data_IF_666922673664
#
_entry.id   IF_666922673664
#
_cell.length_a   1.000
_cell.length_b   1.000
_cell.length_c   1.000
_cell.angle_alpha   90.00
_cell.angle_beta   90.00
_cell.angle_gamma   90.00
#
_symmetry.space_group_name_H-M   'P 1'
#
loop_
_entity.id
_entity.type
_entity.pdbx_description
1 polymer ?
#
# COMPACT_ATOMS: atom_id res chain seq x y z
N UNK A 1 -11.17 -30.48 13.59
CA UNK A 1 -9.13 -31.14 13.43
C UNK A 1 -9.00 -29.44 13.11
N UNK A 2 -7.73 -29.14 13.45
CA UNK A 2 -7.14 -27.35 13.41
C UNK A 2 -6.20 -28.76 12.44
N UNK A 3 -6.21 -27.40 11.18
CA UNK A 3 -5.92 -28.20 10.05
C UNK A 3 -3.96 -28.00 10.21
N UNK A 4 -3.20 -28.78 10.34
CA UNK A 4 -1.77 -29.38 10.42
C UNK A 4 -1.43 -29.10 8.55
N UNK A 5 -2.17 -28.14 7.69
CA UNK A 5 -1.08 -28.31 6.96
C UNK A 5 -0.94 -25.82 6.61
N UNK A 6 -1.48 -25.33 7.45
CA UNK A 6 -1.31 -24.03 7.61
C UNK A 6 0.18 -23.96 8.21
N UNK A 7 0.20 -24.32 9.10
CA UNK A 7 1.37 -24.14 9.68
C UNK A 7 3.17 -24.23 9.03
N UNK A 8 2.86 -24.47 7.64
CA UNK A 8 4.26 -24.74 7.12
C UNK A 8 4.76 -23.77 6.37
N UNK A 9 3.52 -22.94 6.26
CA UNK A 9 4.54 -21.51 5.22
C UNK A 9 5.79 -20.84 6.47
N UNK A 10 5.74 -20.76 7.54
CA UNK A 10 6.77 -19.77 8.25
C UNK A 10 7.42 -20.61 9.23
N UNK A 11 7.73 -22.22 9.07
CA UNK A 11 8.60 -23.70 9.36
C UNK A 11 10.21 -22.89 8.90
N UNK A 12 10.09 -22.29 8.26
CA UNK A 12 11.66 -21.74 7.11
C UNK A 12 11.75 -20.44 7.79
N UNK A 13 12.81 -20.04 8.16
CA UNK A 13 13.11 -18.71 8.62
C UNK A 13 12.65 -17.38 6.94
N UNK A 14 12.32 -16.75 6.91
CA UNK A 14 12.24 -15.70 5.13
C UNK A 14 13.53 -15.21 5.59
N UNK A 15 14.70 -15.01 4.82
CA UNK A 15 15.76 -14.33 4.41
C UNK A 15 15.75 -12.75 4.46
N UNK A 16 14.49 -12.11 3.76
CA UNK A 16 14.28 -10.69 3.87
C UNK A 16 13.85 -10.50 5.20
N UNK A 17 13.03 -11.15 6.19
CA UNK A 17 12.49 -10.85 7.70
C UNK A 17 13.78 -11.31 8.37
N UNK A 18 14.26 -12.26 8.13
CA UNK A 18 15.58 -12.37 9.10
C UNK A 18 16.47 -11.28 8.50
N UNK A 19 16.82 -10.95 7.32
CA UNK A 19 17.76 -9.66 7.64
C UNK A 19 17.80 -8.25 8.21
N UNK A 20 15.85 -8.00 7.98
CA UNK A 20 15.81 -6.97 8.86
C UNK A 20 15.51 -6.93 10.22
N UNK A 21 15.30 -8.33 10.68
CA UNK A 21 16.13 -8.41 12.09
C UNK A 21 17.12 -8.37 12.64
N UNK A 22 17.84 -8.90 11.86
CA UNK A 22 19.57 -9.26 12.49
C UNK A 22 19.83 -7.40 12.07
N UNK A 23 19.29 -6.62 10.92
CA UNK A 23 19.75 -5.00 10.79
C UNK A 23 19.49 -4.68 12.50
N UNK A 24 18.10 -4.66 12.06
CA UNK A 24 17.44 -4.47 13.48
C UNK A 24 18.28 -4.37 15.20
N UNK A 25 19.10 -6.07 15.30
CA UNK A 25 19.53 -6.20 16.54
C UNK A 25 21.14 -5.16 16.38
N UNK A 26 21.37 -4.81 15.96
CA UNK A 26 22.58 -3.68 16.16
C UNK A 26 22.09 -2.44 16.72
N UNK A 27 21.08 -2.47 16.70
CA UNK A 27 20.64 -1.20 17.48
C UNK A 27 19.60 -1.44 18.34
N UNK A 28 18.87 -2.33 18.41
CA UNK A 28 18.02 -3.22 19.55
C UNK A 28 18.20 -4.15 20.23
N UNK A 29 17.87 -3.64 21.58
CA UNK A 29 17.64 -5.36 21.73
C UNK A 29 16.73 -6.57 21.52
N UNK A 30 16.55 -7.38 20.38
CA UNK A 30 16.28 -8.43 19.57
C UNK A 30 16.81 -9.55 20.47
N UNK A 31 15.88 -10.65 21.16
CA UNK A 31 16.55 -12.01 22.35
C UNK A 31 15.78 -13.20 21.43
N UNK A 32 15.78 -14.07 21.86
CA UNK A 32 15.12 -15.42 21.77
C UNK A 32 14.21 -15.46 22.88
N UNK A 33 12.73 -15.13 23.12
CA UNK A 33 12.01 -15.62 23.56
C UNK A 33 11.84 -16.97 24.52
N UNK A 34 12.05 -17.90 23.52
CA UNK A 34 11.96 -19.37 23.84
C UNK A 34 13.41 -19.75 23.49
N UNK A 35 13.98 -21.00 23.34
CA UNK A 35 14.29 -22.33 22.77
C UNK A 35 13.98 -22.22 20.84
N UNK A 36 15.52 -22.05 20.31
CA UNK A 36 14.71 -22.41 19.42
C UNK A 36 15.28 -23.92 18.69
N UNK A 37 14.45 -24.85 17.94
CA UNK A 37 14.56 -26.29 17.89
C UNK A 37 14.27 -26.79 16.22
N UNK A 38 14.90 -27.35 15.17
CA UNK A 38 14.76 -27.82 14.14
C UNK A 38 13.90 -28.80 14.57
N UNK A 39 13.28 -29.12 13.07
CA UNK A 39 12.01 -30.42 12.77
C UNK A 39 12.56 -31.38 13.84
N UNK A 40 13.30 -31.78 13.94
CA UNK A 40 14.49 -33.14 14.37
C UNK A 40 14.45 -32.93 15.91
N UNK A 41 14.25 -31.97 16.72
CA UNK A 41 14.20 -31.92 17.81
C UNK A 41 16.03 -31.36 18.27
N UNK A 42 16.88 -30.72 17.30
CA UNK A 42 17.97 -29.71 17.69
C UNK A 42 17.75 -28.90 17.80
N UNK A 43 18.33 -28.33 19.26
CA UNK A 43 18.48 -27.25 19.72
C UNK A 43 19.46 -26.35 18.83
N UNK A 44 19.24 -24.90 17.74
CA UNK A 44 19.48 -24.51 17.22
C UNK A 44 19.81 -22.91 18.49
N UNK A 45 19.31 -22.64 19.14
CA UNK A 45 19.58 -21.58 19.45
C UNK A 45 18.79 -21.23 21.05
N UNK A 46 19.37 -20.88 22.36
CA UNK A 46 18.98 -21.05 23.25
C UNK A 46 18.09 -19.61 23.79
N UNK A 47 16.92 -19.62 24.34
CA UNK A 47 16.34 -18.86 25.28
C UNK A 47 16.89 -17.55 25.62
N UNK A 48 16.88 -16.46 26.04
CA UNK A 48 17.49 -15.09 26.10
C UNK A 48 18.83 -14.87 25.39
N UNK A 49 19.18 -15.88 24.68
CA UNK A 49 20.32 -15.28 23.65
C UNK A 49 20.32 -14.29 22.77
N UNK A 50 20.78 -12.89 22.12
CA UNK A 50 20.48 -12.18 21.23
C UNK A 50 20.81 -12.82 19.81
N UNK A 51 19.85 -12.10 19.16
CA UNK A 51 19.84 -12.56 18.03
C UNK A 51 21.52 -11.57 17.03
N UNK A 52 21.80 -12.55 16.06
CA UNK A 52 22.91 -12.37 15.48
C UNK A 52 23.09 -13.19 14.22
N UNK A 53 24.56 -12.58 13.93
CA UNK A 53 24.98 -13.43 12.40
C UNK A 53 25.05 -15.24 12.37
N UNK A 54 25.31 -15.65 13.86
CA UNK A 54 25.29 -16.99 14.28
C UNK A 54 24.37 -17.62 14.13
N UNK A 55 22.97 -17.20 14.83
CA UNK A 55 21.86 -17.17 14.30
C UNK A 55 21.66 -17.66 13.16
N UNK A 56 21.55 -16.63 12.31
CA UNK A 56 21.49 -16.86 10.79
C UNK A 56 21.85 -17.75 10.12
N UNK A 57 23.76 -18.16 10.55
CA UNK A 57 23.89 -19.24 9.52
C UNK A 57 23.59 -20.69 10.55
N UNK A 58 23.08 -20.98 11.76
CA UNK A 58 22.22 -22.26 12.37
C UNK A 58 21.05 -21.68 11.59
N UNK A 59 20.38 -21.52 11.22
CA UNK A 59 18.96 -21.39 10.33
C UNK A 59 19.07 -21.51 9.10
N UNK A 60 19.96 -21.18 8.27
CA UNK A 60 20.22 -22.01 7.06
C UNK A 60 19.99 -23.78 6.98
N UNK A 61 18.98 -23.06 5.74
CA UNK A 61 18.24 -24.78 5.13
C UNK A 61 17.50 -25.54 6.64
N UNK A 62 17.36 -24.69 7.08
CA UNK A 62 16.22 -25.54 8.71
C UNK A 62 15.28 -25.08 8.28
N UNK A 63 14.32 -26.30 8.56
CA UNK A 63 12.95 -26.17 8.83
C UNK A 63 13.01 -26.09 10.76
N UNK A 64 11.86 -25.26 11.10
CA UNK A 64 11.79 -25.02 12.50
C UNK A 64 10.86 -25.83 13.10
N UNK A 65 10.45 -26.22 14.72
CA UNK A 65 9.46 -26.57 14.96
C UNK A 65 8.35 -25.48 15.03
N UNK A 66 8.54 -24.40 15.11
CA UNK A 66 7.81 -23.09 15.22
C UNK A 66 8.29 -21.87 14.77
N UNK A 67 7.56 -21.14 14.09
CA UNK A 67 7.95 -19.67 13.08
C UNK A 67 8.97 -19.10 13.76
N UNK A 68 9.77 -18.48 13.29
CA UNK A 68 11.12 -17.53 14.14
C UNK A 68 10.69 -16.51 14.84
N UNK A 69 9.41 -16.04 14.15
CA UNK A 69 8.98 -14.95 14.86
C UNK A 69 7.88 -14.53 15.82
N UNK A 70 8.13 -16.13 16.43
CA UNK A 70 7.39 -16.67 17.72
C UNK A 70 8.01 -16.94 18.78
N UNK A 71 9.44 -17.30 18.58
CA UNK A 71 10.37 -17.06 19.25
C UNK A 71 11.24 -16.29 19.78
N UNK A 72 11.27 -15.15 19.09
CA UNK A 72 12.06 -13.85 19.33
C UNK A 72 11.34 -13.07 19.79
N UNK A 73 11.89 -11.71 20.49
CA UNK A 73 10.81 -10.57 21.08
C UNK A 73 12.45 -9.62 20.76
N UNK A 74 11.85 -8.15 20.95
CA UNK A 74 12.23 -7.11 20.77
C UNK A 74 12.05 -6.33 22.72
N UNK A 75 13.10 -6.20 23.01
CA UNK A 75 12.89 -6.08 24.78
C UNK A 75 12.58 -4.78 25.01
N UNK A 76 12.96 -3.59 24.22
CA UNK A 76 13.13 -2.25 23.61
C UNK A 76 11.87 -1.90 23.12
N UNK A 77 11.09 -2.71 22.50
CA UNK A 77 10.09 -2.65 21.40
C UNK A 77 9.17 -2.07 21.33
N UNK A 78 8.55 -1.35 20.43
CA UNK A 78 7.43 -0.80 20.15
C UNK A 78 6.06 -0.99 20.85
N UNK A 79 5.74 0.15 21.99
CA UNK A 79 4.69 -0.47 23.09
C UNK A 79 3.75 0.86 22.34
N UNK A 80 2.10 0.26 23.46
CA UNK A 80 1.02 1.53 22.96
C UNK A 80 1.97 2.94 23.79
N UNK A 81 2.36 3.18 24.68
CA UNK A 81 3.34 4.36 25.06
C UNK A 81 3.99 5.20 23.91
N UNK A 82 4.72 4.64 23.06
CA UNK A 82 5.50 4.82 22.05
C UNK A 82 4.73 5.44 20.78
N UNK A 83 3.52 4.90 20.76
CA UNK A 83 2.86 4.67 19.46
C UNK A 83 1.83 6.19 19.43
N UNK A 84 1.38 6.10 21.28
CA UNK A 84 0.64 7.51 21.45
C UNK A 84 1.51 8.47 21.38
N UNK A 85 2.76 8.26 22.03
CA UNK A 85 4.00 9.53 21.52
C UNK A 85 4.48 9.62 20.40
N UNK A 86 4.47 8.84 19.19
CA UNK A 86 4.74 9.34 17.72
C UNK A 86 3.48 9.92 17.51
N UNK A 87 1.74 9.54 17.60
CA UNK A 87 0.84 9.81 17.03
C UNK A 87 0.89 11.56 17.56
N UNK A 88 1.21 11.79 19.09
CA UNK A 88 1.07 12.69 19.74
C UNK A 88 2.02 14.51 18.81
N UNK A 89 3.12 13.63 18.46
CA UNK A 89 3.94 14.39 17.17
C UNK A 89 3.56 14.34 16.17
N UNK A 90 2.56 13.54 15.55
CA UNK A 90 2.42 13.76 14.06
C UNK A 90 0.78 15.08 14.61
N UNK A 91 0.03 14.98 15.42
CA UNK A 91 -0.93 15.68 15.53
C UNK A 91 -0.62 17.01 16.15
N UNK A 92 0.49 17.29 16.78
CA UNK A 92 0.80 18.90 17.14
C UNK A 92 1.85 19.14 16.29
N UNK A 93 2.46 18.45 15.76
CA UNK A 93 3.34 19.18 14.56
C UNK A 93 2.75 19.77 13.29
N UNK A 94 3.85 20.34 12.45
CA UNK A 94 3.56 21.08 11.21
C UNK A 94 3.34 20.27 10.05
N UNK A 95 3.35 18.89 10.09
CA UNK A 95 3.01 17.61 8.94
C UNK A 95 1.87 18.24 7.96
N UNK A 96 2.19 17.05 6.57
CA UNK A 96 1.45 17.19 5.79
C UNK A 96 -0.15 16.94 6.22
N UNK A 97 -0.46 15.78 7.75
CA UNK A 97 -1.72 15.08 7.62
C UNK A 97 -2.55 15.74 9.25
N UNK A 98 -1.11 16.68 9.71
CA UNK A 98 -2.05 17.39 11.18
C UNK A 98 -3.26 18.53 10.57
N UNK A 99 -3.85 18.86 9.25
CA UNK A 99 -4.97 19.63 9.44
C UNK A 99 -6.03 18.91 9.14
N UNK A 100 -5.54 17.00 8.80
CA UNK A 100 -6.80 16.04 8.73
C UNK A 100 -6.74 15.40 10.45
N UNK A 101 -5.64 15.00 10.94
CA UNK A 101 -5.50 14.28 12.38
C UNK A 101 -5.96 15.29 13.50
N UNK A 102 -6.27 16.89 13.37
CA UNK A 102 -5.57 17.69 14.65
C UNK A 102 -7.29 18.10 14.85
N UNK A 103 -8.23 18.36 14.13
CA UNK A 103 -9.75 17.83 15.10
C UNK A 103 -10.20 16.55 15.69
N UNK A 104 -9.29 15.79 15.12
CA UNK A 104 -9.57 14.16 15.83
C UNK A 104 -9.24 13.43 16.80
N UNK A 105 -7.88 14.59 17.52
CA UNK A 105 -7.04 14.10 18.14
C UNK A 105 -7.47 13.80 19.24
N UNK A 106 -8.80 13.84 20.22
CA UNK A 106 -9.27 13.03 21.39
C UNK A 106 -9.48 11.73 21.01
N UNK A 107 -10.31 11.38 19.59
CA UNK A 107 -10.31 9.99 19.48
C UNK A 107 -9.29 9.35 18.66
N UNK A 108 -8.26 9.94 18.42
CA UNK A 108 -7.36 8.94 17.57
C UNK A 108 -6.17 8.64 19.17
N UNK A 109 -6.05 9.82 20.19
CA UNK A 109 -5.00 10.02 21.41
C UNK A 109 -5.95 8.50 22.20
N UNK A 110 -7.37 8.31 22.58
CA UNK A 110 -7.91 7.50 23.02
C UNK A 110 -7.75 6.42 21.96
N UNK A 111 -7.81 5.74 20.76
CA UNK A 111 -7.85 4.73 20.00
C UNK A 111 -6.84 4.39 20.16
N UNK A 112 -5.68 4.52 20.07
CA UNK A 112 -4.39 4.19 20.16
C UNK A 112 -4.19 3.61 21.64
N UNK A 113 -4.81 3.90 22.26
CA UNK A 113 -4.83 3.58 23.74
C UNK A 113 -5.32 1.83 23.68
N UNK A 114 -6.08 1.08 23.14
CA UNK A 114 -6.95 -0.10 22.54
C UNK A 114 -6.16 -0.64 21.69
N UNK A 115 -5.24 0.16 20.93
CA UNK A 115 -4.42 -0.84 20.29
C UNK A 115 -3.75 -1.71 20.34
N UNK A 116 -3.84 -3.10 20.45
CA UNK A 116 -3.11 -4.07 21.20
C UNK A 116 -2.18 -4.64 20.10
N UNK A 117 -0.82 -4.71 20.94
CA UNK A 117 0.52 -5.41 20.19
C UNK A 117 0.04 -6.78 20.15
N UNK A 118 0.00 -7.42 19.38
CA UNK A 118 0.47 -9.13 19.81
C UNK A 118 1.99 -9.34 19.55
N UNK A 119 2.43 -9.82 20.20
CA UNK A 119 4.21 -10.28 20.30
C UNK A 119 4.88 -10.51 19.25
N UNK A 120 4.04 -11.02 18.19
CA UNK A 120 5.31 -10.96 17.03
C UNK A 120 4.92 -9.38 16.11
N UNK A 121 3.72 -8.85 16.04
CA UNK A 121 3.42 -8.03 15.20
C UNK A 121 4.32 -6.13 16.08
N UNK A 122 4.62 -7.00 17.61
CA UNK A 122 5.28 -6.09 18.20
C UNK A 122 6.77 -6.48 17.91
N UNK A 123 7.06 -7.41 17.91
CA UNK A 123 8.62 -7.59 17.11
C UNK A 123 8.81 -7.36 16.07
N UNK A 124 7.90 -7.21 14.74
CA UNK A 124 8.11 -6.81 13.17
C UNK A 124 8.22 -5.84 13.43
N UNK A 125 7.15 -4.63 13.82
CA UNK A 125 7.25 -3.31 13.67
C UNK A 125 8.39 -2.70 14.19
N UNK A 126 9.19 -2.83 15.02
CA UNK A 126 10.12 -2.70 16.07
C UNK A 126 11.32 -3.20 15.36
N UNK A 127 11.33 -4.19 14.45
CA UNK A 127 12.51 -4.29 13.22
C UNK A 127 12.26 -3.51 12.27
N UNK A 128 11.10 -2.64 11.80
CA UNK A 128 10.71 -2.34 10.76
C UNK A 128 11.10 -0.72 11.00
N UNK A 129 11.25 0.19 12.37
CA UNK A 129 11.00 1.01 13.30
C UNK A 129 12.65 1.26 12.85
N UNK A 130 13.53 -0.05 13.48
CA UNK A 130 15.17 0.10 13.64
C UNK A 130 15.84 0.40 11.92
N UNK A 131 15.41 -0.92 10.94
CA UNK A 131 16.19 -0.74 9.92
C UNK A 131 15.43 -0.25 8.55
N UNK A 132 14.06 -0.04 8.80
CA UNK A 132 13.17 0.83 7.61
C UNK A 132 12.42 1.89 8.10
N UNK A 133 12.96 2.75 9.03
CA UNK A 133 12.15 3.92 9.48
C UNK A 133 11.37 4.94 8.61
N UNK A 134 11.52 4.86 7.51
CA UNK A 134 10.43 5.38 5.95
C UNK A 134 9.05 4.77 6.50
N UNK A 135 9.52 3.13 6.06
CA UNK A 135 8.18 2.34 6.26
C UNK A 135 7.64 2.02 7.25
N UNK A 136 8.32 2.45 8.61
CA UNK A 136 7.58 2.74 10.02
C UNK A 136 6.89 4.00 10.05
N UNK A 137 7.28 4.70 9.07
CA UNK A 137 6.36 5.97 9.30
C UNK A 137 4.92 6.30 8.40
N UNK A 138 5.33 5.26 7.40
CA UNK A 138 4.31 5.08 6.71
C UNK A 138 2.80 4.36 7.24
N UNK A 139 3.41 3.19 7.87
CA UNK A 139 2.57 2.33 9.37
C UNK A 139 2.02 3.63 9.93
N UNK A 140 2.69 3.82 10.56
CA UNK A 140 2.04 5.11 11.61
C UNK A 140 1.35 6.22 10.84
N UNK A 141 1.55 6.82 9.91
CA UNK A 141 0.60 7.81 9.08
C UNK A 141 -0.95 7.29 8.67
N UNK A 142 -0.68 5.81 8.39
CA UNK A 142 -1.45 5.15 7.64
C UNK A 142 -3.15 4.55 8.93
N UNK A 143 -2.01 4.50 10.70
CA UNK A 143 -2.71 4.23 11.28
C UNK A 143 -3.64 5.50 11.83
N UNK A 144 -3.20 6.09 11.79
CA UNK A 144 -3.24 8.10 12.03
C UNK A 144 -4.39 8.59 11.19
N UNK A 145 -4.12 8.15 9.73
CA UNK A 145 -5.51 8.53 8.98
C UNK A 145 -6.73 7.61 9.08
N UNK A 146 -6.41 6.40 8.74
CA UNK A 146 -7.62 5.19 9.22
C UNK A 146 -8.37 5.54 9.89
N UNK A 147 -7.81 5.83 11.43
CA UNK A 147 -8.34 6.37 12.53
C UNK A 147 -9.54 7.68 12.60
N UNK A 148 -8.31 9.00 11.88
CA UNK A 148 -8.94 9.89 11.72
C UNK A 148 -10.54 10.03 10.94
N UNK A 149 -10.14 8.93 9.67
CA UNK A 149 -11.37 9.17 8.79
C UNK A 149 -12.75 8.41 9.62
N UNK A 150 -12.21 7.28 10.56
CA UNK A 150 -13.44 6.99 10.81
C UNK A 150 -14.05 7.63 12.02
N UNK A 151 -13.39 8.51 13.04
CA UNK A 151 -14.04 9.58 13.65
C UNK A 151 -14.85 10.47 13.20
N UNK A 152 -14.05 11.18 11.59
CA UNK A 152 -15.39 11.67 10.85
C UNK A 152 -16.16 11.36 10.69
N UNK A 153 -16.33 9.90 10.75
CA UNK A 153 -17.81 9.33 10.09
C UNK A 153 -18.17 9.06 11.58
N UNK A 154 -18.06 9.32 12.67
CA UNK A 154 -18.66 9.06 13.78
C UNK A 154 -18.40 7.67 14.27
N UNK A 155 -17.95 7.17 13.97
CA UNK A 155 -17.24 5.74 14.51
C UNK A 155 -17.16 5.32 15.59
N UNK A 156 -17.98 4.59 16.47
CA UNK A 156 -17.47 4.03 17.82
C UNK A 156 -16.00 3.83 17.66
N UNK A 157 -15.22 4.34 19.67
CA UNK A 157 -14.24 3.35 19.46
C UNK A 157 -13.55 2.53 19.19
N UNK A 158 -14.34 1.14 19.37
CA UNK A 158 -14.07 0.17 19.13
C UNK A 158 -13.54 0.22 17.54
N UNK A 159 -14.22 0.33 16.37
CA UNK A 159 -13.95 0.63 15.25
C UNK A 159 -13.43 1.40 15.03
N UNK A 160 -12.80 2.96 15.48
CA UNK A 160 -11.49 3.59 15.44
C UNK A 160 -10.54 2.69 15.72
N UNK A 161 -10.25 2.28 16.75
CA UNK A 161 -9.16 1.07 17.11
C UNK A 161 -8.80 0.23 16.31
N UNK A 162 -9.49 -0.68 15.83
CA UNK A 162 -9.41 -1.61 14.55
C UNK A 162 -8.84 -0.79 13.34
N UNK A 163 -9.51 0.20 12.77
CA UNK A 163 -8.76 0.94 11.96
C UNK A 163 -7.89 1.28 12.14
N UNK A 164 -7.42 1.56 13.24
CA UNK A 164 -5.63 2.19 13.39
C UNK A 164 -4.93 0.85 13.59
N UNK A 165 -5.45 -0.24 14.10
CA UNK A 165 -4.59 -1.18 14.14
C UNK A 165 -4.44 -1.93 12.92
N UNK A 166 -5.35 -1.67 11.64
CA UNK A 166 -5.43 -2.85 10.54
C UNK A 166 -4.35 -1.74 9.74
N UNK A 167 -4.61 -0.29 9.77
CA UNK A 167 -3.72 0.83 9.28
C UNK A 167 -2.05 0.76 9.71
N UNK A 168 -1.74 0.35 11.05
CA UNK A 168 -0.69 0.22 11.79
C UNK A 168 -0.05 -1.16 11.10
N UNK A 169 -0.37 -2.26 10.56
CA UNK A 169 -0.01 -3.41 10.65
C UNK A 169 -0.27 -3.89 8.98
N UNK A 170 -0.89 -3.25 7.94
CA UNK A 170 -1.34 -3.38 6.96
C UNK A 170 0.08 -3.72 6.03
N UNK A 171 1.35 -3.12 5.96
CA UNK A 171 2.66 -3.53 5.02
C UNK A 171 3.41 -4.65 5.99
N UNK A 172 2.94 -5.23 6.84
CA UNK A 172 3.62 -6.28 7.85
C UNK A 172 4.19 -7.20 6.91
N UNK A 173 3.04 -7.57 5.87
CA UNK A 173 4.03 -8.56 4.59
C UNK A 173 4.97 -8.01 3.97
N UNK A 174 5.41 -6.80 4.05
CA UNK A 174 6.55 -6.17 3.40
C UNK A 174 8.16 -6.53 3.68
N UNK A 175 7.93 -7.23 5.02
CA UNK A 175 9.39 -7.31 5.19
C UNK A 175 9.45 -9.01 4.93
N UNK A 176 8.86 -9.57 4.06
CA UNK A 176 9.15 -10.80 3.92
C UNK A 176 9.40 -11.15 2.18
N UNK A 177 9.47 -9.57 1.39
CA UNK A 177 10.09 -9.63 0.37
C UNK A 177 11.33 -8.69 0.06
N UNK A 178 12.06 -8.81 -1.23
CA UNK A 178 13.28 -7.52 -1.04
C UNK A 178 12.72 -5.95 -0.37
N UNK A 179 13.54 -5.33 0.60
CA UNK A 179 13.83 -4.46 0.42
C UNK A 179 13.52 -3.15 -0.30
N UNK A 180 13.85 -3.35 -1.61
CA UNK A 180 14.38 -2.45 -2.83
C UNK A 180 12.58 -2.30 -3.25
N UNK A 181 11.41 -3.45 -3.13
CA UNK A 181 10.22 -3.52 -3.36
C UNK A 181 9.82 -2.75 -2.34
N UNK A 182 9.95 -2.25 -1.24
CA UNK A 182 8.72 -1.56 -0.57
C UNK A 182 8.34 -0.15 -0.81
N UNK A 183 6.63 -0.17 -0.64
CA UNK A 183 5.80 0.93 -1.20
C UNK A 183 6.66 2.21 -0.71
N UNK A 184 7.36 1.94 0.31
CA UNK A 184 7.98 3.43 1.06
C UNK A 184 8.72 4.24 -0.08
N UNK A 185 9.74 3.41 -0.74
CA UNK A 185 10.65 3.70 -1.46
C UNK A 185 9.90 4.37 -3.14
N UNK A 186 9.22 5.10 -3.17
CA UNK A 186 8.27 5.72 -4.18
C UNK A 186 9.52 6.13 -4.78
N UNK A 187 10.87 6.41 -5.49
CA UNK A 187 11.89 6.76 -6.19
C UNK A 187 12.04 5.98 -6.91
N UNK A 188 11.66 4.30 -6.85
CA UNK A 188 12.39 3.49 -8.56
C UNK A 188 10.96 3.35 -9.06
N UNK A 189 10.82 3.34 -10.33
CA UNK A 189 9.73 3.06 -11.62
C UNK A 189 10.26 1.71 -11.12
N UNK A 190 9.05 0.88 -10.37
CA UNK A 190 8.99 -1.05 -10.01
C UNK A 190 9.08 -1.56 -11.72
N UNK A 191 10.27 -2.11 -12.39
CA UNK A 191 10.23 -3.02 -13.15
C UNK A 191 9.27 -4.35 -12.88
N UNK A 192 8.67 -4.66 -13.72
CA UNK A 192 7.54 -5.69 -14.14
C UNK A 192 7.78 -6.73 -12.91
N UNK A 193 9.27 -7.43 -12.91
CA UNK A 193 9.40 -8.19 -11.86
C UNK A 193 9.38 -7.86 -10.80
N UNK A 194 9.74 -6.92 -10.37
CA UNK A 194 9.81 -6.19 -8.84
C UNK A 194 8.18 -6.32 -8.54
N UNK A 195 7.45 -5.51 -9.48
CA UNK A 195 6.15 -5.34 -9.05
C UNK A 195 4.95 -6.84 -8.74
N UNK A 196 5.84 -7.78 -9.40
CA UNK A 196 5.48 -9.25 -8.83
C UNK A 196 5.63 -9.48 -7.75
N UNK A 197 6.80 -9.52 -7.41
CA UNK A 197 6.84 -9.15 -5.97
C UNK A 197 6.59 -8.86 -4.58
N UNK A 198 6.26 -7.38 -5.13
CA UNK A 198 5.56 -5.97 -4.29
C UNK A 198 3.77 -6.62 -4.05
N UNK A 199 3.20 -7.23 -5.38
CA UNK A 199 1.83 -7.18 -5.17
C UNK A 199 1.05 -8.41 -4.71
N UNK A 200 1.80 -8.82 -3.62
CA UNK A 200 1.82 -10.58 -2.80
C UNK A 200 2.22 -9.95 -1.54
N UNK A 201 2.61 -8.66 -1.29
CA UNK A 201 2.71 -8.84 0.37
C UNK A 201 1.72 -8.52 0.88
N UNK A 202 0.15 -8.07 0.52
CA UNK A 202 -1.32 -8.04 1.01
C UNK A 202 -1.09 -9.72 1.80
N UNK A 203 -1.40 -10.31 0.98
CA UNK A 203 -1.59 -11.75 0.95
C UNK A 203 -0.89 -12.56 1.88
N UNK A 204 0.99 -12.43 2.03
CA UNK A 204 1.87 -12.59 3.25
C UNK A 204 1.79 -11.98 4.36
N UNK A 205 1.02 -10.53 4.58
CA UNK A 205 0.59 -10.31 5.85
C UNK A 205 -0.59 -10.66 6.08
N UNK A 206 -2.00 -11.30 5.32
CA UNK A 206 -2.99 -11.60 5.79
C UNK A 206 -2.05 -13.13 6.53
N UNK A 207 -1.58 -14.06 5.55
CA UNK A 207 -1.09 -15.56 6.19
C UNK A 207 -0.26 -15.41 7.49
N UNK A 208 0.83 -14.41 7.84
CA UNK A 208 1.48 -13.85 8.49
C UNK A 208 0.12 -13.64 10.13
N UNK A 209 -0.45 -12.54 9.58
CA UNK A 209 -1.65 -12.43 10.89
C UNK A 209 -2.70 -13.46 11.69
N UNK A 210 -2.57 -14.09 10.46
CA UNK A 210 -3.97 -15.21 10.52
C UNK A 210 -3.26 -16.59 11.21
N UNK A 211 -1.74 -16.61 10.99
CA UNK A 211 -1.29 -17.91 11.05
C UNK A 211 -0.31 -17.63 12.66
N UNK A 212 -0.41 -16.42 12.75
CA UNK A 212 0.99 -16.14 14.11
C UNK A 212 0.15 -14.93 15.10
N UNK A 213 -1.13 -14.95 14.66
CA UNK A 213 -1.55 -13.75 15.76
C UNK A 213 -3.07 -14.43 15.88
N UNK A 214 -3.31 -13.28 16.96
CA UNK A 214 -5.13 -13.70 17.46
C UNK A 214 -5.67 -12.32 17.19
N UNK A 215 -5.26 -11.57 15.85
CA UNK A 215 -6.23 -10.28 15.58
C UNK A 215 -6.98 -10.62 15.11
N UNK A 216 -8.53 -9.82 15.15
CA UNK A 216 -9.66 -10.15 14.20
C UNK A 216 -9.80 -9.98 13.46
N UNK A 217 -10.15 -11.34 12.43
CA UNK A 217 -10.56 -11.33 11.50
C UNK A 217 -10.85 -10.44 10.51
N UNK A 218 -11.93 -9.24 10.94
CA UNK A 218 -11.28 -8.08 10.23
C UNK A 218 -10.31 -7.10 10.04
N UNK A 219 -9.57 -7.46 11.03
CA UNK A 219 -8.03 -6.79 10.61
C UNK A 219 -7.30 -7.35 9.54
N UNK A 220 -6.88 -8.98 9.88
CA UNK A 220 -6.66 -9.71 8.79
C UNK A 220 -7.00 -9.54 7.25
N UNK A 221 -8.28 -9.83 7.15
CA UNK A 221 -8.82 -9.03 5.86
C UNK A 221 -8.51 -8.13 5.26
N UNK A 222 -8.45 -6.96 5.94
CA UNK A 222 -8.21 -5.76 5.73
C UNK A 222 -7.32 -5.61 5.07
N UNK A 223 -5.66 -5.96 5.91
CA UNK A 223 -4.87 -6.38 5.33
C UNK A 223 -4.35 -7.05 3.93
N UNK A 224 -5.45 -8.11 3.70
CA UNK A 224 -4.99 -8.63 2.54
C UNK A 224 -5.27 -7.82 0.99
N UNK A 225 -7.23 -6.78 2.01
CA UNK A 225 -7.37 -5.99 1.20
C UNK A 225 -6.86 -4.49 0.58
N UNK A 226 -5.88 -3.67 1.00
CA UNK A 226 -5.73 -2.47 1.55
C UNK A 226 -5.06 -2.09 -0.07
N UNK A 227 -4.00 -3.26 -0.89
CA UNK A 227 -4.62 -2.77 -2.37
C UNK A 227 -5.56 -2.84 -3.55
N UNK A 228 -6.58 -3.63 -2.67
CA UNK A 228 -7.54 -3.58 -3.88
C UNK A 228 -8.67 -2.33 -4.00
N UNK A 229 -9.63 -2.20 -5.09
CA UNK A 229 -9.94 -0.86 -5.72
C UNK A 229 -11.71 -1.46 -5.54
N UNK A 230 -12.77 -0.54 -5.28
CA UNK A 230 -14.33 -1.40 -5.72
C UNK A 230 -14.54 -1.46 -7.21
N UNK A 231 -13.57 -0.92 -8.13
CA UNK A 231 -13.87 -1.37 -9.50
C UNK A 231 -13.18 -2.65 -9.99
N UNK A 232 -12.18 -3.03 -9.37
CA UNK A 232 -11.62 -4.08 -9.64
C UNK A 232 -10.04 -3.75 -10.05
N UNK A 233 -9.70 -2.87 -10.17
CA UNK A 233 -8.29 -2.26 -10.56
C UNK A 233 -7.29 -2.79 -9.72
N UNK A 234 -7.68 -3.08 -8.69
CA UNK A 234 -6.67 -3.35 -7.51
C UNK A 234 -5.75 -4.73 -7.03
N UNK A 235 -5.35 -4.85 -6.62
CA UNK A 235 -4.86 -6.59 -6.44
C UNK A 235 -5.17 -7.22 -5.11
N UNK A 236 -4.29 -8.18 -4.62
CA UNK A 236 -3.95 -9.62 -5.52
C UNK A 236 -5.08 -9.82 -6.16
N UNK A 237 -6.48 -9.50 -5.63
CA UNK A 237 -7.09 -10.67 -5.70
C UNK A 237 -8.52 -9.96 -6.77
N UNK A 238 -8.29 -8.37 -6.93
CA UNK A 238 -9.09 -8.16 -7.89
C UNK A 238 -10.69 -8.26 -7.59
N UNK A 239 -11.12 -7.81 -6.02
CA UNK A 239 -11.98 -7.92 -5.55
C UNK A 239 -13.08 -6.88 -6.13
N UNK A 240 -14.12 -6.78 -6.44
CA UNK A 240 -15.17 -5.65 -6.66
C UNK A 240 -16.22 -5.48 -5.98
N UNK A 241 -16.18 -3.73 -5.15
CA UNK A 241 -18.26 -3.24 -4.97
C UNK A 241 -18.02 -4.17 -3.52
N UNK A 242 -18.76 -4.95 -3.14
CA UNK A 242 -19.27 -5.73 -1.94
C UNK A 242 -18.84 -6.75 -1.07
N UNK A 243 -17.79 -7.06 -2.07
CA UNK A 243 -16.79 -8.09 -1.79
C UNK A 243 -15.28 -7.45 -0.91
N UNK A 244 -15.33 -6.16 -1.04
CA UNK A 244 -14.35 -5.59 0.02
C UNK A 244 -15.01 -5.40 1.41
N UNK A 245 -14.17 -5.68 2.11
CA UNK A 245 -14.79 -5.32 3.34
C UNK A 245 -14.96 -4.07 3.94
N UNK A 246 -15.45 -3.26 4.97
CA UNK A 246 -15.37 -2.10 5.32
C UNK A 246 -13.90 -1.10 5.77
N UNK A 247 -13.53 -2.22 6.77
CA UNK A 247 -12.11 -1.90 7.11
C UNK A 247 -10.89 -1.92 5.48
N UNK A 248 -10.97 -2.67 4.40
CA UNK A 248 -10.60 -3.24 3.10
C UNK A 248 -10.80 -1.86 2.12
N UNK A 249 -11.80 -1.25 2.27
CA UNK A 249 -12.07 -0.01 2.04
C UNK A 249 -11.49 1.25 2.14
N UNK A 250 -11.50 1.15 3.56
CA UNK A 250 -10.68 2.70 4.31
C UNK A 250 -9.30 2.67 3.91
N UNK A 251 -8.33 1.20 4.26
CA UNK A 251 -7.30 0.98 4.07
C UNK A 251 -6.87 1.31 2.61
N UNK A 252 -7.55 0.93 1.60
CA UNK A 252 -7.01 1.06 -0.12
C UNK A 252 -7.36 2.57 0.01
N UNK A 253 -8.31 3.36 -0.05
CA UNK A 253 -8.66 4.80 0.35
C UNK A 253 -7.19 5.40 1.00
N UNK A 254 -7.09 4.90 2.63
CA UNK A 254 -5.37 5.45 3.23
C UNK A 254 -4.49 5.11 2.58
N UNK A 255 -4.34 4.12 1.98
CA UNK A 255 -2.93 3.71 1.24
C UNK A 255 -2.93 4.56 0.20
N UNK A 256 -3.60 4.73 -1.02
CA UNK A 256 -3.94 5.50 -2.13
C UNK A 256 -3.60 7.30 -1.52
N UNK A 257 -4.53 7.83 -0.77
CA UNK A 257 -4.04 9.00 -0.12
C UNK A 257 -3.40 9.63 0.38
N UNK A 258 -2.23 8.13 0.97
CA UNK A 258 -0.89 8.55 1.41
C UNK A 258 0.36 8.20 0.31
N UNK A 259 0.10 7.17 -0.74
CA UNK A 259 0.43 7.88 -2.35
C UNK A 259 1.00 8.86 -3.17
N UNK A 260 -0.46 9.42 -2.96
CA UNK A 260 -0.41 10.86 -3.94
C UNK A 260 -0.13 12.50 -2.87
N UNK A 261 0.47 12.13 -1.35
CA UNK A 261 1.13 12.68 -0.70
C UNK A 261 3.03 12.70 -0.42
N UNK A 262 3.19 11.50 -1.52
CA UNK A 262 4.36 10.90 -1.50
C UNK A 262 5.17 11.82 -2.41
N UNK A 263 4.57 12.57 -3.74
CA UNK A 263 5.09 13.32 -4.40
C UNK A 263 5.47 14.95 -3.73
N UNK A 264 6.82 15.13 -3.99
CA UNK A 264 7.39 16.37 -3.55
C UNK A 264 6.01 17.31 -3.51
N UNK A 265 6.24 18.30 -2.71
CA UNK A 265 5.72 19.45 -2.56
C UNK A 265 3.63 18.91 -2.14
N UNK A 266 3.76 17.84 -2.51
CA UNK A 266 2.14 17.54 -2.25
C UNK A 266 1.14 17.73 -1.40
N UNK A 267 0.06 17.83 -1.32
CA UNK A 267 -0.89 18.53 -0.18
C UNK A 267 -1.99 17.83 0.27
N UNK A 268 -2.99 17.81 1.09
CA UNK A 268 -4.11 17.22 1.55
C UNK A 268 -5.21 17.46 -0.08
N UNK A 269 -4.89 18.35 -0.78
CA UNK A 269 -5.57 18.00 -1.97
C UNK A 269 -4.90 17.47 -2.75
N UNK A 270 -3.93 16.97 -3.19
CA UNK A 270 -3.53 16.04 -3.88
C UNK A 270 -3.96 14.49 -3.76
N UNK A 271 -3.93 13.96 -1.78
CA UNK A 271 -5.01 12.91 -2.00
C UNK A 271 -6.84 12.86 -1.85
N UNK A 272 -6.76 14.63 -1.76
CA UNK A 272 -8.16 14.46 -1.85
C UNK A 272 -8.85 14.21 -3.81
N UNK A 273 -7.97 14.59 -4.56
CA UNK A 273 -8.09 14.59 -5.85
C UNK A 273 -8.12 13.44 -6.18
N UNK A 274 -6.91 12.39 -5.80
CA UNK A 274 -6.79 10.71 -5.97
C UNK A 274 -7.61 9.77 -5.84
N UNK A 275 -8.43 9.96 -4.37
CA UNK A 275 -9.08 9.24 -4.24
C UNK A 275 -11.12 9.77 -5.39
N UNK A 276 -10.81 10.96 -6.25
CA UNK A 276 -12.03 11.07 -6.62
C UNK A 276 -12.30 10.99 -8.24
N UNK A 277 -10.55 11.47 -8.91
CA UNK A 277 -10.50 11.49 -9.81
C UNK A 277 -11.20 10.34 -10.78
N UNK A 278 -11.01 8.84 -9.96
CA UNK A 278 -11.47 8.17 -11.30
C UNK A 278 -12.54 7.56 -10.69
N UNK A 279 -14.04 7.76 -11.08
CA UNK A 279 -15.24 7.64 -10.69
C UNK A 279 -15.56 6.25 -10.11
N UNK A 280 -15.99 5.80 -8.85
CA UNK A 280 -16.13 4.54 -8.99
C UNK A 280 -15.19 3.22 -7.94
N UNK A 281 -13.85 3.94 -8.07
CA UNK A 281 -12.70 3.30 -7.80
C UNK A 281 -12.47 3.27 -6.33
N UNK A 282 -12.96 4.18 -5.78
CA UNK A 282 -12.97 4.39 -4.09
C UNK A 282 -14.30 4.46 -3.64
N UNK A 283 -14.49 4.40 -2.09
CA UNK A 283 -16.12 4.60 -1.46
C UNK A 283 -15.88 6.36 -1.12
N UNK A 284 -16.82 7.13 -1.98
CA UNK A 284 -16.90 8.61 -1.56
C UNK A 284 -17.35 8.96 -0.21
N UNK A 285 -17.81 8.22 0.48
CA UNK A 285 -17.80 9.20 2.06
C UNK A 285 -16.23 8.50 2.79
N UNK A 286 -15.62 7.92 2.03
CA UNK A 286 -14.59 8.16 2.69
C UNK A 286 -13.19 8.97 2.31
N UNK A 287 -13.67 9.84 1.17
CA UNK A 287 -13.05 11.03 0.41
C UNK A 287 -13.50 12.13 1.00
N UNK A 288 -14.53 12.37 1.94
CA UNK A 288 -15.36 13.41 2.26
C UNK A 288 -14.13 14.00 3.50
N UNK A 289 -14.01 13.40 4.43
CA UNK A 289 -13.24 13.58 5.37
C UNK A 289 -11.58 14.31 4.94
N UNK A 290 -10.78 14.24 3.63
CA UNK A 290 -9.53 14.35 3.05
C UNK A 290 -10.11 15.75 2.34
N UNK A 291 -11.20 15.55 2.00
CA UNK A 291 -11.60 17.09 0.98
C UNK A 291 -12.17 18.13 2.08
N UNK A 292 -12.49 17.56 3.22
CA UNK A 292 -12.84 18.65 4.14
C UNK A 292 -11.75 19.27 4.96
N UNK A 293 -10.64 18.75 5.14
CA UNK A 293 -9.38 18.94 5.68
C UNK A 293 -8.40 19.42 4.53
N UNK A 294 -9.12 19.32 3.43
CA UNK A 294 -7.91 20.58 2.07
C UNK A 294 -8.60 21.54 1.96
N UNK A 295 -9.79 21.67 2.23
CA UNK A 295 -10.31 23.60 2.19
C UNK A 295 -9.79 23.91 3.75
N UNK A 296 -9.11 23.80 4.32
CA UNK A 296 -8.39 24.44 5.44
C UNK A 296 -7.31 24.75 5.33
N UNK A 297 -6.42 23.96 4.35
CA UNK A 297 -5.10 23.51 3.94
C UNK A 297 -4.96 25.18 2.50
N UNK A 298 -3.58 25.90 2.72
CA UNK A 298 -3.82 26.90 1.53
C UNK A 298 -4.01 26.17 0.16
N UNK A 299 -4.68 27.28 -0.68
CA UNK A 299 -4.80 26.39 -1.82
C UNK A 299 -3.59 25.97 -2.87
N UNK A 300 -3.55 25.03 -3.45
CA UNK A 300 -2.87 24.44 -4.77
C UNK A 300 -1.83 25.92 -5.13
N UNK A 301 -0.76 25.59 -5.62
CA UNK A 301 0.22 26.83 -5.86
C UNK A 301 -0.07 26.27 -7.41
N UNK A 302 0.32 27.08 -8.38
CA UNK A 302 0.23 26.32 -10.06
C UNK A 302 1.98 26.40 -10.37
N UNK A 303 2.68 25.26 -10.70
CA UNK A 303 3.93 24.93 -10.62
C UNK A 303 4.43 25.39 -12.45
N UNK A 304 3.40 25.08 -13.39
CA UNK A 304 3.22 25.59 -14.55
C UNK A 304 2.50 26.48 -14.93
N UNK A 305 2.83 27.23 -15.73
CA UNK A 305 2.02 28.00 -16.90
C UNK A 305 0.63 27.38 -17.47
N UNK A 306 -0.18 28.35 -17.53
CA UNK A 306 -2.03 27.50 -18.13
C UNK A 306 -1.85 27.16 -19.33
N UNK A 307 -0.65 27.47 -20.18
CA UNK A 307 -0.15 27.52 -21.65
C UNK A 307 0.39 25.89 -21.56
N UNK A 308 1.41 25.74 -20.42
CA UNK A 308 2.02 24.79 -20.42
C UNK A 308 0.96 23.23 -19.81
N UNK A 309 0.58 23.42 -19.01
CA UNK A 309 -0.38 22.83 -18.45
C UNK A 309 -1.27 22.09 -19.52
N UNK A 310 -1.54 23.25 -20.14
CA UNK A 310 -3.07 22.64 -21.51
C UNK A 310 -2.47 21.82 -22.55
N UNK A 311 -1.13 22.15 -22.72
CA UNK A 311 0.17 20.78 -23.82
C UNK A 311 -0.02 19.85 -22.88
N UNK A 312 0.28 19.86 -21.42
CA UNK A 312 0.20 18.55 -20.75
C UNK A 312 -1.11 17.83 -20.80
N UNK A 313 -2.08 18.27 -20.38
CA UNK A 313 -3.22 17.86 -20.51
C UNK A 313 -3.57 17.20 -22.46
N UNK A 314 -3.21 17.83 -23.24
CA UNK A 314 -3.64 17.56 -24.30
C UNK A 314 -2.80 16.27 -25.03
N UNK A 315 -1.56 16.44 -24.55
CA UNK A 315 -0.75 15.07 -24.14
C UNK A 315 -1.57 13.89 -23.60
N UNK A 316 -1.58 13.86 -22.51
CA UNK A 316 -2.77 13.21 -21.89
C UNK A 316 -3.55 12.42 -22.59
N UNK A 317 -4.93 12.82 -23.33
CA UNK A 317 -5.99 13.12 -23.80
C UNK A 317 -5.29 12.16 -25.22
N UNK A 318 -4.62 12.59 -25.75
CA UNK A 318 -3.60 12.04 -27.10
C UNK A 318 -3.26 10.85 -26.52
N UNK A 319 -2.32 10.24 -25.27
CA UNK A 319 -2.01 9.00 -25.04
C UNK A 319 -3.37 7.61 -24.73
N UNK A 320 -3.95 8.41 -24.36
CA UNK A 320 -4.95 8.13 -23.55
C UNK A 320 -5.94 7.10 -24.89
N UNK A 321 -6.17 8.21 -25.75
CA UNK A 321 -6.84 7.72 -27.17
C UNK A 321 -6.24 6.73 -27.75
N UNK A 322 -4.72 7.28 -27.75
CA UNK A 322 -4.09 6.35 -28.54
C UNK A 322 -3.37 4.95 -27.89
N UNK A 323 -3.62 4.98 -26.77
CA UNK A 323 -3.88 3.22 -25.66
C UNK A 323 -4.96 2.64 -26.43
N UNK A 324 -6.26 3.53 -26.28
CA UNK A 324 -7.77 2.72 -26.49
C UNK A 324 -7.45 2.21 -28.12
N UNK A 325 -6.78 2.93 -28.95
CA UNK A 325 -6.63 2.25 -30.50
C UNK A 325 -6.09 1.15 -30.72
N UNK A 326 -4.37 1.26 -29.66
CA UNK A 326 -3.74 -0.04 -29.63
C UNK A 326 -4.27 -0.89 -29.21
N UNK A 327 -5.03 -1.01 -28.25
CA UNK A 327 -5.11 -2.25 -27.69
C UNK A 327 -6.69 -3.17 -28.64
N UNK A 328 -7.16 -2.55 -29.27
CA UNK A 328 -7.92 -2.76 -30.37
C UNK A 328 -7.32 -3.71 -31.04
N UNK A 329 -5.90 -3.28 -31.27
CA UNK A 329 -4.98 -3.74 -32.44
C UNK A 329 -4.08 -5.35 -31.84
N UNK A 330 -4.08 -4.42 -30.28
CA UNK A 330 -3.52 -5.87 -29.47
C UNK A 330 -3.67 -7.73 -29.70
N UNK A 331 -4.68 -7.57 -29.83
CA UNK A 331 -5.38 -9.06 -30.03
C UNK A 331 -4.86 -9.65 -31.82
N UNK A 332 -4.53 -10.77 -31.78
CA UNK A 332 -4.31 -11.49 -32.75
C UNK A 332 -5.94 -12.08 -33.04
N UNK A 333 -5.71 -12.83 -34.42
CA UNK A 333 -7.22 -14.12 -34.59
C UNK A 333 -7.26 -14.25 -33.58
N UNK A 334 -6.36 -15.25 -33.24
CA UNK A 334 -6.26 -15.92 -31.70
C UNK A 334 -5.29 -16.39 -30.67
N UNK A 335 -5.82 -15.47 -29.89
CA UNK A 335 -4.89 -14.66 -28.81
C UNK A 335 -5.16 -16.02 -27.90
N UNK A 336 -3.81 -16.02 -26.84
CA UNK A 336 -3.72 -16.93 -25.53
C UNK A 336 -4.80 -16.63 -24.62
N UNK A 337 -5.03 -17.30 -23.63
CA UNK A 337 -5.89 -16.86 -22.55
C UNK A 337 -5.31 -15.71 -21.79
N UNK A 338 -3.84 -16.03 -21.77
CA UNK A 338 -3.44 -14.64 -20.69
C UNK A 338 -3.04 -13.37 -21.77
N UNK A 339 -2.94 -12.96 -23.02
CA UNK A 339 -2.93 -11.87 -23.90
C UNK A 339 -4.78 -11.17 -23.56
N UNK A 340 -5.96 -12.47 -23.58
CA UNK A 340 -6.96 -12.10 -23.46
C UNK A 340 -7.37 -11.45 -22.53
N UNK A 341 -6.77 -11.96 -21.46
CA UNK A 341 -7.04 -11.24 -20.05
C UNK A 341 -6.08 -9.73 -19.74
N UNK A 342 -5.22 -9.87 -20.07
CA UNK A 342 -4.63 -8.88 -20.02
C UNK A 342 -5.04 -8.05 -20.71
N UNK A 343 -6.19 -7.91 -21.93
CA UNK A 343 -6.68 -6.86 -22.90
C UNK A 343 -7.71 -6.29 -22.21
N UNK A 344 -8.71 -7.63 -21.97
CA UNK A 344 -9.56 -7.58 -21.11
C UNK A 344 -9.69 -6.40 -19.79
N UNK A 345 -8.45 -6.84 -18.98
CA UNK A 345 -8.48 -5.57 -17.99
C UNK A 345 -7.58 -4.01 -18.49
N UNK A 346 -7.06 -4.03 -19.31
CA UNK A 346 -6.23 -2.78 -19.69
C UNK A 346 -7.63 -2.30 -20.45
N UNK A 347 -8.65 -2.83 -21.33
CA UNK A 347 -9.68 -2.35 -21.38
C UNK A 347 -10.91 -1.90 -20.79
N UNK A 348 -10.92 -2.43 -19.33
CA UNK A 348 -11.62 -2.10 -18.49
C UNK A 348 -11.48 -0.32 -17.82
N UNK A 349 -9.74 -0.88 -17.38
CA UNK A 349 -8.72 0.45 -16.43
C UNK A 349 -8.97 1.69 -16.92
N UNK A 350 -9.07 1.26 -18.95
CA UNK A 350 -8.78 3.03 -19.70
C UNK A 350 -9.97 2.96 -19.89
N UNK A 351 -11.41 2.36 -20.06
CA UNK A 351 -12.37 2.76 -19.84
C UNK A 351 -13.07 3.88 -18.54
N UNK A 352 -12.41 3.50 -17.26
CA UNK A 352 -12.77 3.80 -15.89
C UNK A 352 -11.75 5.17 -16.37
N UNK A 353 -10.42 5.17 -16.66
CA UNK A 353 -9.55 6.22 -16.60
C UNK A 353 -10.53 7.85 -17.61
N UNK A 354 -11.07 7.02 -18.64
CA UNK A 354 -11.38 8.20 -20.01
C UNK A 354 -12.92 8.21 -19.21
N UNK A 355 -13.11 7.68 -18.55
CA UNK A 355 -14.66 8.26 -17.55
C UNK A 355 -14.34 9.33 -17.00
N UNK A 356 -13.27 9.48 -15.98
CA UNK A 356 -12.43 10.15 -14.83
C UNK A 356 -11.96 11.27 -16.01
N UNK A 357 -11.31 11.39 -16.96
CA UNK A 357 -11.12 12.59 -17.60
C UNK A 357 -11.76 12.63 -17.89
N UNK A 358 -13.40 12.55 -18.64
CA UNK A 358 -14.28 13.10 -19.12
C UNK A 358 -15.13 14.12 -18.20
N UNK A 359 -15.15 12.94 -17.00
CA UNK A 359 -15.77 13.72 -15.93
C UNK A 359 -14.94 15.31 -15.36
N UNK A 360 -14.25 15.05 -15.14
CA UNK A 360 -12.97 16.20 -15.02
C UNK A 360 -13.13 17.45 -15.42
N UNK A 361 -13.48 17.72 -16.62
CA UNK A 361 -14.15 19.23 -17.55
C UNK A 361 -12.62 19.57 -17.51
N UNK A 362 -11.71 19.00 -17.94
CA UNK A 362 -10.46 19.77 -18.13
C UNK A 362 -9.69 19.61 -19.66
N UNK A 363 -10.72 19.10 -20.55
CA UNK A 363 -10.42 18.66 -21.90
C UNK A 363 -10.92 19.68 -22.79
N UNK A 364 -11.72 20.85 -21.94
CA UNK A 364 -11.90 22.55 -22.90
C UNK A 364 -11.06 23.52 -22.23
N UNK A 365 -10.89 24.16 -23.85
CA UNK A 365 -9.56 25.02 -23.71
C UNK A 365 -10.01 26.54 -22.72
N UNK A 366 -11.44 26.65 -22.88
CA UNK A 366 -12.10 27.59 -22.04
C UNK A 366 -12.01 27.53 -20.42
N UNK A 367 -12.13 26.04 -19.73
CA UNK A 367 -12.13 25.46 -18.61
C UNK A 367 -11.10 26.11 -17.52
N UNK A 368 -10.45 26.41 -17.68
CA UNK A 368 -9.55 26.56 -16.40
C UNK A 368 -9.43 27.98 -16.20
N UNK A 369 -9.25 28.38 -14.85
CA UNK A 369 -9.34 29.80 -14.14
C UNK A 369 -7.79 29.91 -13.81
N UNK A 370 -6.99 30.94 -13.65
CA UNK A 370 -5.76 31.25 -13.14
C UNK A 370 -5.66 30.43 -11.91
N UNK A 371 -6.45 30.40 -10.85
CA UNK A 371 -7.16 30.28 -9.78
C UNK A 371 -6.86 28.42 -9.49
N UNK A 372 -7.54 27.83 -10.89
CA UNK A 372 -7.77 25.99 -10.83
C UNK A 372 -6.76 25.80 -11.59
N UNK A 373 -5.63 25.99 -11.45
CA UNK A 373 -4.01 25.69 -12.64
C UNK A 373 -3.92 24.57 -11.49
N UNK A 374 -3.07 24.69 -10.18
CA UNK A 374 -3.17 23.85 -9.67
C UNK A 374 -3.99 22.69 -8.80
N UNK A 375 -5.23 22.74 -9.02
CA UNK A 375 -6.58 21.44 -9.09
C UNK A 375 -6.02 21.01 -10.34
N UNK A 376 -6.19 21.59 -11.00
CA UNK A 376 -5.96 20.65 -12.47
C UNK A 376 -4.44 20.08 -12.91
N UNK A 377 -3.52 21.05 -12.43
CA UNK A 377 -1.98 20.41 -11.69
C UNK A 377 -2.43 18.51 -11.41
N UNK A 378 -2.88 18.71 -10.23
CA UNK A 378 -3.28 17.43 -9.29
C UNK A 378 -4.34 16.48 -10.05
N UNK A 379 -5.06 16.94 -10.82
CA UNK A 379 -5.92 15.76 -11.37
C UNK A 379 -4.74 14.81 -13.01
N UNK A 380 -3.92 15.85 -13.11
CA UNK A 380 -3.37 15.47 -14.63
C UNK A 380 -2.31 14.37 -13.64
N UNK A 381 -1.56 14.71 -12.72
CA UNK A 381 -0.34 13.74 -12.06
C UNK A 381 -1.45 12.92 -11.61
N UNK A 382 -2.58 12.49 -11.10
CA UNK A 382 -3.51 11.74 -10.30
C UNK A 382 -3.81 10.54 -12.06
N UNK A 383 -4.72 11.67 -13.12
CA UNK A 383 -4.75 10.06 -14.02
C UNK A 383 -3.31 9.82 -14.63
N UNK A 384 -1.75 10.37 -14.51
CA UNK A 384 -0.72 9.82 -15.11
C UNK A 384 -0.15 8.79 -14.30
N UNK A 385 -0.53 8.87 -13.13
CA UNK A 385 -0.31 7.77 -11.98
C UNK A 385 -1.07 6.32 -12.89
N UNK A 386 -2.28 6.50 -12.78
CA UNK A 386 -3.14 5.53 -13.59
C UNK A 386 -2.89 4.83 -14.71
N UNK A 387 -2.44 5.80 -15.47
CA UNK A 387 -2.02 5.44 -16.51
C UNK A 387 -0.88 4.52 -16.54
N UNK A 388 0.42 4.64 -15.86
CA UNK A 388 1.15 3.99 -15.59
C UNK A 388 1.05 2.71 -14.24
N UNK A 389 0.05 2.75 -13.85
CA UNK A 389 -0.56 1.56 -12.93
C UNK A 389 -1.10 0.49 -14.40
N UNK A 390 -1.95 1.20 -14.94
CA UNK A 390 -2.51 0.36 -16.02
C UNK A 390 -1.13 -0.86 -16.82
N UNK A 391 -0.12 -0.14 -17.42
CA UNK A 391 1.30 -0.92 -17.64
C UNK A 391 1.09 -1.78 -16.79
N UNK A 392 2.04 -1.54 -15.69
CA UNK A 392 2.22 -2.48 -14.60
C UNK A 392 1.15 -3.76 -14.96
N UNK A 393 -0.15 -3.37 -14.68
CA UNK A 393 -1.09 -4.54 -14.20
C UNK A 393 -1.11 -4.93 -15.46
N UNK A 394 -1.32 -4.35 -16.65
CA UNK A 394 -1.06 -5.45 -18.21
C UNK A 394 -0.20 -6.24 -18.49
N UNK A 395 0.95 -6.18 -17.94
CA UNK A 395 2.20 -6.51 -17.88
C UNK A 395 2.03 -7.86 -16.79
N UNK A 396 1.80 -7.74 -15.85
CA UNK A 396 1.36 -8.36 -14.64
C UNK A 396 0.27 -9.56 -15.18
N UNK A 397 -0.92 -9.25 -15.68
CA UNK A 397 -2.08 -10.18 -16.21
C UNK A 397 -1.43 -11.09 -16.87
N UNK A 398 -0.48 -10.65 -18.36
CA UNK A 398 -0.30 -11.61 -19.57
C UNK A 398 0.19 -12.77 -19.01
N UNK A 399 1.22 -12.76 -17.86
CA UNK A 399 1.95 -13.92 -17.42
C UNK A 399 3.06 -14.21 -18.55
N UNK A 400 3.17 -15.13 -19.09
CA UNK A 400 3.85 -15.63 -20.16
C UNK A 400 2.90 -15.70 -21.33
N UNK A 401 3.78 -14.88 -22.66
CA UNK A 401 3.77 -15.01 -23.54
C UNK A 401 4.19 -15.54 -24.60
N UNK A 402 3.70 -15.71 -26.07
CA UNK A 402 4.58 -15.86 -27.02
C UNK A 402 5.66 -14.38 -27.59
N UNK A 403 6.62 -15.04 -27.92
CA UNK A 403 7.35 -13.84 -28.52
C UNK A 403 6.55 -12.60 -29.23
N UNK A 404 5.29 -13.28 -30.17
CA UNK A 404 4.82 -12.03 -31.25
C UNK A 404 3.64 -11.31 -30.09
N UNK A 405 3.44 -11.79 -28.97
CA UNK A 405 2.33 -11.41 -28.15
C UNK A 405 2.84 -10.76 -27.36
N UNK A 406 4.06 -10.84 -26.92
CA UNK A 406 4.84 -10.33 -25.75
C UNK A 406 5.27 -8.85 -27.12
N UNK A 407 5.57 -8.66 -27.90
CA UNK A 407 5.70 -7.48 -28.94
C UNK A 407 4.47 -6.50 -29.17
N UNK A 408 3.22 -7.36 -29.06
CA UNK A 408 2.09 -6.89 -29.57
C UNK A 408 1.77 -5.71 -27.83
N UNK A 409 1.85 -6.47 -26.83
CA UNK A 409 1.82 -6.05 -25.26
C UNK A 409 3.00 -4.80 -25.22
N UNK A 410 4.19 -4.84 -25.99
CA UNK A 410 5.11 -3.66 -25.43
C UNK A 410 4.54 -2.49 -26.40
N UNK A 411 4.25 -3.04 -27.83
CA UNK A 411 3.16 -1.92 -28.44
C UNK A 411 2.54 -1.25 -27.84
N UNK A 412 1.44 -1.78 -26.82
CA UNK A 412 0.32 -1.18 -26.21
C UNK A 412 0.87 -0.42 -24.89
N UNK A 413 1.83 -0.82 -24.35
CA UNK A 413 2.73 -0.08 -23.03
C UNK A 413 3.26 0.90 -23.46
N UNK A 414 4.16 0.70 -24.75
CA UNK A 414 4.76 1.91 -24.86
C UNK A 414 3.65 3.02 -25.43
N UNK A 415 2.71 2.83 -25.88
CA UNK A 415 1.58 4.01 -26.09
C UNK A 415 0.88 4.57 -24.48
N UNK A 416 0.66 4.07 -23.36
CA UNK A 416 0.60 4.64 -21.70
C UNK A 416 1.50 5.46 -21.33
N UNK A 417 2.84 5.46 -22.02
CA UNK A 417 4.45 5.92 -21.62
C UNK A 417 3.93 7.53 -22.15
N UNK A 418 3.89 8.55 -21.67
CA UNK A 418 3.84 10.07 -22.28
C UNK A 418 5.52 10.35 -21.77
N UNK A 419 5.64 10.95 -23.51
CA UNK A 419 7.17 11.74 -23.78
C UNK A 419 7.32 12.74 -22.96
N UNK A 420 8.76 12.72 -22.00
CA UNK A 420 8.76 13.94 -21.07
C UNK A 420 9.08 14.64 -22.03
#
# INVERSE_FOLDING_TARGET
MPDHNASAAFNTANPHALATILEASETRSIIAASDIFDINGMKLWARNQPVSHDLQRKLMDRSLQKPLETCLMAEDGITPKRLKDALMMLIDGEGMLTPLLRPHANALLTGVGDVRLHPVAQLLLSAVEAARPAAYHHALHAMAMAGAIMDARRADRHAIALAMTAGLLHDVGEMYISPEFGEADAANTLEVETYRQLVVHPHIGQLLLSQLTDYPKDVVRAVAEHHERLDGSGYPYRLTGDRLSELGKLLSATEEALAALRIHGATLHHASVALRVVPGEFDEHLAGPLAAAARVVAPLQARQSAEDLMHALSQLDFSLQGAMNRLTLMLPEQPSENLQRAAQLCHHLLHKLRQGWNESGLWGPSAIGIDQIGEAEAVQDALRSRLAQIERMARLAAGSLSADEQDSLDAFCAALVMDD
#
